data_IF_541096573189
#
_entry.id   IF_541096573189
#
_cell.length_a   1.000
_cell.length_b   1.000
_cell.length_c   1.000
_cell.angle_alpha   90.00
_cell.angle_beta   90.00
_cell.angle_gamma   90.00
#
_symmetry.space_group_name_H-M   'P 1'
#
loop_
_entity.id
_entity.type
_entity.pdbx_description
1 polymer ?
#
# COMPACT_ATOMS: atom_id res chain seq x y z
N UNK A 1 2.37 21.05 -22.95
CA UNK A 1 1.16 21.68 -21.89
C UNK A 1 0.52 20.88 -21.36
N UNK A 2 -0.05 20.92 -19.78
CA UNK A 2 -0.75 19.97 -19.42
C UNK A 2 -1.44 20.66 -18.78
N UNK A 3 -3.06 20.10 -18.92
CA UNK A 3 -4.20 20.09 -18.24
C UNK A 3 -4.35 19.47 -17.19
N UNK A 4 -5.40 20.40 -16.16
CA UNK A 4 -5.56 19.42 -15.22
C UNK A 4 -6.93 20.13 -14.70
N UNK A 5 -7.84 18.77 -14.05
CA UNK A 5 -9.05 18.27 -13.82
C UNK A 5 -9.43 17.95 -12.44
N UNK A 6 -10.34 18.19 -11.65
CA UNK A 6 -11.02 17.45 -10.08
C UNK A 6 -12.50 17.27 -10.56
N UNK A 7 -12.45 16.00 -10.35
CA UNK A 7 -13.86 15.68 -10.57
C UNK A 7 -14.36 14.68 -8.76
N UNK A 8 -15.37 15.55 -8.66
CA UNK A 8 -15.91 14.91 -7.08
C UNK A 8 -17.20 14.52 -7.45
N UNK A 9 -17.41 13.52 -6.23
CA UNK A 9 -18.80 12.75 -6.36
C UNK A 9 -19.91 14.15 -5.40
N UNK A 10 -20.73 14.49 -6.76
CA UNK A 10 -21.61 14.68 -5.45
C UNK A 10 -22.05 14.80 -4.52
N UNK A 11 -22.53 15.64 -3.44
CA UNK A 11 -22.87 15.38 -1.79
C UNK A 11 -23.10 13.89 -1.62
N UNK A 12 -24.88 14.29 -2.07
CA UNK A 12 -25.40 12.97 -2.26
C UNK A 12 -25.24 11.44 -2.40
N UNK A 13 -23.75 11.40 -3.50
CA UNK A 13 -23.42 10.29 -3.54
C UNK A 13 -22.22 10.04 -2.81
N UNK A 14 -21.67 10.83 -2.46
CA UNK A 14 -20.35 10.98 -1.67
C UNK A 14 -19.65 9.82 -0.26
N UNK A 15 -20.54 8.55 -1.10
CA UNK A 15 -20.09 7.35 -0.08
C UNK A 15 -19.05 6.94 0.25
N UNK A 16 -18.10 7.26 -0.52
CA UNK A 16 -16.32 7.02 -0.15
C UNK A 16 -15.98 7.88 0.33
N UNK A 17 -16.31 8.87 0.53
CA UNK A 17 -15.86 10.21 1.85
C UNK A 17 -16.50 10.01 2.80
N UNK A 18 -17.60 9.85 3.25
CA UNK A 18 -18.17 9.66 4.29
C UNK A 18 -18.38 8.67 4.80
N UNK A 19 -17.61 7.32 4.28
CA UNK A 19 -17.18 6.00 4.97
C UNK A 19 -15.38 6.27 5.56
N UNK A 20 -14.95 6.87 4.50
CA UNK A 20 -13.59 7.24 5.09
C UNK A 20 -13.98 8.06 6.28
N UNK A 21 -13.89 9.37 6.12
CA UNK A 21 -14.87 10.07 7.55
C UNK A 21 -14.50 8.97 8.38
N UNK A 22 -15.79 8.43 8.87
CA UNK A 22 -16.52 7.74 9.49
C UNK A 22 -15.22 6.66 9.98
N UNK A 23 -14.32 6.38 9.48
CA UNK A 23 -13.22 5.07 9.97
C UNK A 23 -11.72 6.23 10.35
N UNK A 24 -11.85 7.50 9.98
CA UNK A 24 -10.77 8.08 10.08
C UNK A 24 -11.03 8.72 11.88
N UNK A 25 -12.35 8.91 12.32
CA UNK A 25 -12.93 9.10 13.48
C UNK A 25 -12.77 7.86 14.57
N UNK A 26 -13.33 6.45 13.64
CA UNK A 26 -13.42 5.70 14.46
C UNK A 26 -12.28 4.66 15.04
N UNK A 27 -11.42 4.79 13.95
CA UNK A 27 -9.89 3.98 14.19
C UNK A 27 -8.80 4.77 14.67
N UNK A 28 -8.73 6.21 14.09
CA UNK A 28 -7.86 7.07 14.60
C UNK A 28 -7.97 7.75 15.77
N UNK A 29 -8.99 7.96 15.84
CA UNK A 29 -9.71 8.85 17.25
C UNK A 29 -10.05 10.05 16.77
N UNK A 30 -9.46 10.84 15.86
CA UNK A 30 -9.83 12.02 15.24
C UNK A 30 -11.20 12.47 15.28
N UNK A 31 -11.77 13.14 16.56
CA UNK A 31 -13.02 13.79 16.54
C UNK A 31 -12.96 15.19 16.03
N UNK A 32 -12.01 15.79 15.77
CA UNK A 32 -11.98 17.13 15.71
C UNK A 32 -11.86 17.70 14.14
N UNK A 33 -11.94 16.32 13.36
CA UNK A 33 -12.25 16.10 11.77
C UNK A 33 -13.67 16.20 11.57
N UNK A 34 -14.13 17.20 11.01
CA UNK A 34 -15.58 17.47 10.94
C UNK A 34 -15.80 17.22 9.73
N UNK A 35 -15.43 17.10 8.31
CA UNK A 35 -15.64 16.94 6.87
C UNK A 35 -14.56 16.30 6.18
N UNK A 36 -15.02 16.09 5.55
CA UNK A 36 -14.04 14.75 4.27
C UNK A 36 -14.96 14.99 2.37
N UNK A 37 -13.47 15.52 2.06
CA UNK A 37 -14.11 15.63 0.49
C UNK A 37 -13.13 14.62 0.08
N UNK A 38 -13.03 14.18 -1.23
CA UNK A 38 -12.60 13.33 -2.32
C UNK A 38 -12.73 13.61 -3.15
N UNK A 39 -11.86 14.34 -4.42
CA UNK A 39 -11.19 14.33 -5.51
C UNK A 39 -10.66 13.08 -6.43
N UNK A 40 -10.87 12.80 -7.45
CA UNK A 40 -9.93 12.64 -8.25
C UNK A 40 -9.77 13.49 -9.53
N UNK A 41 -8.30 13.83 -9.10
CA UNK A 41 -7.52 14.77 -10.29
C UNK A 41 -6.94 13.77 -11.36
N UNK A 42 -7.12 14.91 -12.44
CA UNK A 42 -6.67 14.12 -13.96
C UNK A 42 -5.74 15.29 -14.76
N UNK A 43 -4.75 14.69 -14.74
CA UNK A 43 -3.38 15.36 -15.50
C UNK A 43 -3.10 15.15 -17.01
N UNK A 44 -3.60 15.63 -18.15
CA UNK A 44 -3.28 15.47 -19.36
C UNK A 44 -2.45 16.25 -20.15
N UNK A 45 -1.65 15.40 -20.68
CA UNK A 45 -0.78 16.00 -21.80
C UNK A 45 -0.66 15.50 -23.05
N UNK A 46 -0.40 16.01 -23.89
CA UNK A 46 -0.50 15.65 -25.59
C UNK A 46 -1.78 16.14 -26.57
N UNK A 47 -2.59 16.69 -25.71
CA UNK A 47 -4.10 17.11 -26.38
C UNK A 47 -4.15 18.55 -27.21
N UNK A 48 -5.69 18.43 -27.35
CA UNK A 48 -5.57 20.16 -27.91
C UNK A 48 -6.92 20.87 -26.05
N UNK A 49 -6.88 22.02 -26.23
CA UNK A 49 -7.98 22.22 -25.46
C UNK A 49 -9.45 21.72 -25.20
N UNK A 50 -9.67 21.76 -26.92
CA UNK A 50 -11.00 21.64 -27.10
C UNK A 50 -11.15 20.04 -26.65
N UNK A 51 -10.41 19.09 -27.15
CA UNK A 51 -10.48 17.45 -26.68
C UNK A 51 -10.38 17.78 -25.48
N UNK A 52 -9.82 18.47 -24.64
CA UNK A 52 -9.71 18.20 -23.07
C UNK A 52 -11.33 18.50 -22.90
N UNK A 53 -11.76 19.86 -22.61
CA UNK A 53 -12.42 20.47 -22.42
C UNK A 53 -13.87 18.82 -22.91
N UNK A 54 -13.91 18.19 -23.90
CA UNK A 54 -14.61 17.43 -24.05
C UNK A 54 -14.54 16.20 -23.56
N UNK A 55 -13.09 15.63 -23.64
CA UNK A 55 -13.28 14.80 -22.67
C UNK A 55 -13.39 14.80 -21.17
N UNK A 56 -13.19 16.12 -20.90
CA UNK A 56 -13.95 15.92 -19.48
C UNK A 56 -15.51 15.94 -18.77
N UNK A 57 -15.72 16.30 -20.03
CA UNK A 57 -17.68 15.76 -19.98
C UNK A 57 -17.83 14.42 -20.29
N UNK A 58 -17.69 13.64 -20.79
CA UNK A 58 -17.69 12.16 -21.90
C UNK A 58 -16.44 11.04 -21.22
N UNK A 59 -15.55 11.31 -20.62
CA UNK A 59 -14.62 10.19 -20.36
C UNK A 59 -14.32 10.57 -18.75
N UNK A 60 -13.85 12.19 -18.52
CA UNK A 60 -13.14 12.22 -17.03
C UNK A 60 -14.19 12.27 -16.09
N UNK A 61 -15.34 12.69 -16.43
CA UNK A 61 -16.64 12.78 -15.33
C UNK A 61 -17.89 12.51 -15.61
N UNK A 62 -18.91 12.09 -15.04
CA UNK A 62 -20.73 12.15 -15.31
C UNK A 62 -21.12 12.65 -15.07
N UNK A 63 -21.62 13.88 -15.63
CA UNK A 63 -22.19 15.24 -15.35
C UNK A 63 -23.60 14.98 -14.17
N UNK A 64 -23.81 13.95 -13.93
CA UNK A 64 -25.66 14.00 -13.63
C UNK A 64 -24.92 13.61 -11.92
N UNK A 65 -23.43 12.82 -11.95
CA UNK A 65 -23.36 12.61 -11.00
C UNK A 65 -22.12 13.16 -10.08
N UNK A 66 -20.82 13.73 -10.78
CA UNK A 66 -19.99 14.46 -10.87
C UNK A 66 -20.22 15.98 -11.12
N UNK A 67 -19.66 16.59 -9.70
CA UNK A 67 -18.82 18.16 -10.10
C UNK A 67 -17.04 17.96 -10.49
N UNK A 68 -17.21 18.97 -11.28
CA UNK A 68 -15.84 19.54 -11.59
C UNK A 68 -15.34 20.64 -11.52
N UNK A 69 -14.00 21.16 -11.35
CA UNK A 69 -12.97 22.35 -11.08
C UNK A 69 -11.64 22.13 -11.32
N UNK A 70 -11.32 22.90 -12.18
CA UNK A 70 -9.68 23.17 -12.34
C UNK A 70 -9.01 24.12 -11.28
N UNK A 71 -9.68 24.60 -10.55
CA UNK A 71 -9.11 24.52 -9.08
C UNK A 71 -8.84 23.90 -8.45
N UNK A 72 -7.48 24.35 -7.53
CA UNK A 72 -7.11 23.27 -6.13
C UNK A 72 -8.37 23.18 -5.54
N UNK A 73 -9.20 22.16 -4.89
CA UNK A 73 -10.03 22.08 -3.98
C UNK A 73 -9.17 23.09 -2.76
N UNK A 74 -10.28 24.28 -2.23
CA UNK A 74 -10.28 24.41 -1.12
C UNK A 74 -10.60 23.48 0.44
N UNK A 75 -9.58 23.68 1.41
CA UNK A 75 -10.12 23.09 2.86
C UNK A 75 -9.12 23.91 3.75
N UNK A 76 -9.61 23.26 4.85
CA UNK A 76 -8.47 22.96 6.59
C UNK A 76 -6.99 22.31 5.93
N UNK A 77 -6.87 21.41 5.69
CA UNK A 77 -6.06 21.07 4.96
C UNK A 77 -6.44 19.94 3.28
N UNK A 78 -5.64 20.45 2.41
CA UNK A 78 -5.40 19.20 1.25
C UNK A 78 -4.31 18.93 1.26
N UNK A 79 -3.96 17.50 0.77
CA UNK A 79 -2.58 17.04 -0.08
C UNK A 79 -3.12 15.82 -1.05
N UNK A 80 -2.60 15.17 -1.92
CA UNK A 80 -2.95 14.01 -3.06
C UNK A 80 -2.21 12.98 -2.67
N UNK A 81 -2.54 12.43 -3.43
CA UNK A 81 -1.84 10.70 -3.32
C UNK A 81 -2.16 10.47 -4.76
N UNK A 82 -0.80 9.73 -5.29
CA UNK A 82 -0.42 9.22 -6.54
C UNK A 82 0.22 7.97 -6.59
N UNK A 83 0.28 7.27 -7.44
CA UNK A 83 1.07 6.08 -7.58
C UNK A 83 2.61 6.22 -7.45
N UNK A 84 3.39 5.61 -7.46
CA UNK A 84 4.76 5.27 -7.26
C UNK A 84 4.77 5.31 -8.67
N UNK A 85 5.78 5.53 -9.29
CA UNK A 85 6.84 5.07 -10.75
C UNK A 85 6.95 3.69 -10.73
N UNK A 86 6.31 3.33 -11.91
CA UNK A 86 6.28 2.14 -12.45
C UNK A 86 4.61 1.09 -11.80
N UNK A 87 4.22 1.76 -10.93
CA UNK A 87 3.10 1.31 -10.76
C UNK A 87 1.75 1.43 -11.79
N UNK A 88 1.28 0.52 -11.80
CA UNK A 88 -0.14 0.53 -12.77
C UNK A 88 -1.42 1.28 -12.31
N UNK A 89 -1.51 2.17 -12.68
CA UNK A 89 -2.36 3.33 -12.57
C UNK A 89 -3.61 3.32 -13.64
N UNK A 90 -4.83 1.85 -13.67
CA UNK A 90 -5.71 2.12 -14.47
C UNK A 90 -6.53 2.92 -14.53
N UNK A 91 -6.76 4.13 -13.72
CA UNK A 91 -7.76 5.07 -14.52
C UNK A 91 -7.04 6.17 -15.15
N UNK A 92 -5.65 6.37 -14.80
CA UNK A 92 -5.49 6.94 -16.24
C UNK A 92 -5.07 5.90 -17.38
N UNK A 93 -4.63 4.97 -17.76
CA UNK A 93 -4.49 3.95 -18.21
C UNK A 93 -5.94 3.91 -19.24
N UNK A 94 -7.33 3.65 -18.46
CA UNK A 94 -8.67 3.86 -18.96
C UNK A 94 -8.96 5.31 -19.72
N UNK A 95 -8.33 6.22 -19.11
CA UNK A 95 -9.07 7.61 -19.60
C UNK A 95 -8.19 7.92 -20.79
N UNK A 96 -6.80 7.28 -20.66
CA UNK A 96 -6.00 7.62 -22.19
C UNK A 96 -6.65 6.61 -22.68
N UNK A 97 -6.91 5.93 -23.21
CA UNK A 97 -7.54 4.53 -24.30
C UNK A 97 -8.33 5.14 -24.54
N UNK A 98 -9.69 6.09 -23.60
CA UNK A 98 -11.02 6.45 -23.82
C UNK A 98 -11.15 7.48 -25.19
N UNK A 99 -10.04 8.41 -24.18
CA UNK A 99 -9.79 9.56 -25.19
C UNK A 99 -8.82 9.36 -26.45
N UNK A 100 -8.18 8.43 -26.67
CA UNK A 100 -7.57 7.88 -27.95
C UNK A 100 -8.58 7.48 -29.09
N UNK A 101 -9.77 6.38 -28.37
CA UNK A 101 -11.05 6.10 -29.06
C UNK A 101 -11.98 7.54 -29.71
N UNK A 102 -12.31 8.40 -29.15
CA UNK A 102 -12.57 9.48 -29.61
C UNK A 102 -11.81 9.78 -30.14
N UNK A 103 -10.44 10.90 -30.41
CA UNK A 103 -9.97 11.45 -30.83
C UNK A 103 -9.60 10.34 -32.48
N UNK A 104 -9.90 9.66 -32.36
CA UNK A 104 -9.04 8.53 -33.76
C UNK A 104 -7.59 8.93 -34.07
N UNK A 105 -7.00 9.37 -32.75
CA UNK A 105 -5.81 10.14 -32.74
C UNK A 105 -4.55 9.38 -31.46
N UNK A 106 -3.62 10.15 -31.30
CA UNK A 106 -2.42 9.48 -30.54
C UNK A 106 -2.48 9.39 -29.17
N UNK A 107 -2.27 8.95 -28.65
CA UNK A 107 -2.88 7.90 -27.02
C UNK A 107 -2.18 9.47 -26.39
N UNK A 108 -2.70 10.31 -24.85
CA UNK A 108 -2.55 11.20 -24.77
C UNK A 108 -1.46 10.88 -23.51
N UNK A 109 -0.50 11.39 -22.71
CA UNK A 109 -0.34 11.29 -21.59
C UNK A 109 -0.91 12.04 -20.30
N UNK A 110 -1.98 10.62 -19.74
CA UNK A 110 -2.21 10.75 -18.38
C UNK A 110 -1.82 10.49 -16.77
N UNK A 111 -2.11 11.11 -16.30
CA UNK A 111 -1.44 10.69 -14.09
C UNK A 111 -3.15 11.01 -13.75
N UNK A 112 -3.16 10.25 -12.35
CA UNK A 112 -4.09 10.69 -11.97
C UNK A 112 -3.29 11.13 -10.48
N UNK A 113 -4.17 10.93 -9.50
CA UNK A 113 -3.92 11.25 -8.30
C UNK A 113 -5.46 11.08 -7.57
N UNK A 114 -5.65 11.02 -5.85
CA UNK A 114 -6.40 11.26 -5.04
C UNK A 114 -6.30 12.18 -4.27
N UNK A 115 -7.13 13.89 -4.21
CA UNK A 115 -6.86 14.90 -3.44
C UNK A 115 -7.78 14.11 -2.48
N UNK A 116 -7.38 14.82 -1.35
CA UNK A 116 -8.29 14.33 -0.09
C UNK A 116 -7.92 16.16 0.68
N UNK A 117 -9.62 16.83 0.85
CA UNK A 117 -9.58 17.75 1.67
C UNK A 117 -10.26 17.10 2.68
N UNK A 118 -9.42 17.94 3.91
CA UNK A 118 -10.15 17.56 5.17
C UNK A 118 -10.51 18.78 6.22
N UNK A 119 -11.62 19.00 6.89
CA UNK A 119 -12.80 20.15 7.34
C UNK A 119 -12.26 19.81 8.49
N UNK A 120 -11.99 20.99 9.55
CA UNK A 120 -11.78 21.14 10.94
C UNK A 120 -10.31 20.88 11.30
N UNK A 121 -10.33 21.64 12.96
CA UNK A 121 -9.09 22.07 13.47
C UNK A 121 -8.35 20.56 13.96
N UNK A 122 -7.50 20.30 13.08
CA UNK A 122 -6.10 19.03 12.91
C UNK A 122 -4.91 19.54 13.27
N UNK A 123 -4.45 18.67 14.56
CA UNK A 123 -2.71 18.80 14.67
C UNK A 123 -1.19 18.40 13.38
N UNK A 124 -1.01 18.59 13.46
CA UNK A 124 0.29 18.36 12.40
C UNK A 124 0.07 16.28 12.40
N UNK A 125 0.25 16.30 13.52
CA UNK A 125 -0.06 14.66 14.12
C UNK A 125 -0.71 13.80 13.60
N UNK A 126 -2.10 14.62 13.66
CA UNK A 126 -3.40 14.24 13.28
C UNK A 126 -3.46 13.81 11.74
N UNK A 127 -2.69 15.13 11.12
CA UNK A 127 -2.84 14.85 9.53
C UNK A 127 -1.37 13.88 8.97
N UNK A 128 -0.25 13.49 9.64
CA UNK A 128 0.20 13.01 9.51
C UNK A 128 -0.22 11.03 10.03
N UNK A 129 -0.64 11.04 10.86
CA UNK A 129 -1.65 10.10 11.20
C UNK A 129 -2.68 9.66 9.81
N UNK A 130 -3.44 10.90 9.21
CA UNK A 130 -4.16 10.36 7.79
C UNK A 130 -3.54 10.31 7.01
N UNK A 131 -2.34 10.59 7.03
CA UNK A 131 -1.57 10.86 5.49
C UNK A 131 -0.88 9.01 5.22
N UNK A 132 -0.53 8.75 6.79
CA UNK A 132 -0.25 7.18 7.14
C UNK A 132 -1.03 5.66 6.52
N UNK A 133 -2.83 6.45 6.89
CA UNK A 133 -3.68 5.41 6.73
C UNK A 133 -4.09 5.48 5.68
N UNK A 134 -3.79 6.62 4.87
CA UNK A 134 -4.43 6.68 3.07
C UNK A 134 -3.01 6.45 2.02
N UNK A 135 -2.32 6.30 2.78
CA UNK A 135 -1.32 6.23 1.55
C UNK A 135 -0.67 4.74 1.73
N UNK A 136 -0.76 3.89 0.94
CA UNK A 136 0.30 2.67 0.96
C UNK A 136 1.71 3.00 0.20
N UNK A 137 2.91 3.06 1.04
CA UNK A 137 4.33 3.06 0.59
C UNK A 137 4.75 2.45 -0.34
N UNK A 138 3.84 0.79 -0.14
CA UNK A 138 4.40 -0.19 -1.58
C UNK A 138 4.04 0.46 -3.02
N UNK A 139 2.65 1.05 -2.90
CA UNK A 139 2.16 1.56 -4.41
C UNK A 139 1.94 3.22 -4.54
N UNK A 140 1.74 3.80 -3.42
CA UNK A 140 1.72 5.51 -3.01
C UNK A 140 2.34 6.19 -2.68
N UNK A 141 2.14 7.66 -2.84
CA UNK A 141 3.02 8.50 -2.22
C UNK A 141 2.24 9.74 -2.55
N UNK A 142 2.52 10.80 -1.80
CA UNK A 142 1.91 12.44 -1.69
C UNK A 142 2.85 12.88 -3.21
N UNK A 143 2.03 13.26 -3.35
CA UNK A 143 1.82 14.06 -4.72
C UNK A 143 1.63 15.65 -4.63
N UNK A 144 2.30 16.59 -5.67
CA UNK A 144 2.39 17.75 -5.43
C UNK A 144 1.21 18.43 -5.85
N UNK A 145 0.62 19.41 -5.17
CA UNK A 145 -0.31 19.63 -5.66
C UNK A 145 -0.45 20.77 -6.72
N UNK A 146 1.02 21.15 -7.18
CA UNK A 146 1.27 22.30 -8.04
C UNK A 146 1.14 21.85 -9.61
N UNK A 147 0.78 22.36 -10.47
CA UNK A 147 0.57 21.56 -11.71
C UNK A 147 1.86 22.07 -12.80
N UNK A 148 2.14 20.75 -12.91
CA UNK A 148 3.61 20.15 -13.58
C UNK A 148 3.68 20.93 -15.20
N UNK A 149 4.95 21.22 -15.73
CA UNK A 149 5.38 21.78 -16.80
C UNK A 149 4.60 20.55 -17.66
N UNK A 150 5.22 19.32 -17.40
CA UNK A 150 5.16 18.23 -18.60
C UNK A 150 4.89 16.92 -17.51
N UNK A 151 3.96 15.82 -18.17
CA UNK A 151 3.96 14.28 -17.22
C UNK A 151 4.89 13.51 -17.38
N UNK A 152 5.75 13.67 -18.38
CA UNK A 152 7.04 12.97 -18.71
C UNK A 152 7.93 12.94 -17.56
N UNK A 153 8.30 11.71 -16.94
CA UNK A 153 9.24 11.49 -15.77
C UNK A 153 10.60 11.20 -16.41
N UNK A 154 11.67 11.94 -15.92
CA UNK A 154 12.79 11.20 -15.83
C UNK A 154 13.37 10.61 -14.45
N UNK A 155 13.62 9.61 -15.05
CA UNK A 155 14.19 8.50 -13.40
C UNK A 155 15.60 8.06 -13.73
N UNK A 156 16.22 8.03 -13.21
CA UNK A 156 17.57 8.09 -12.73
C UNK A 156 17.09 6.13 -12.83
N UNK A 157 17.96 5.60 -13.75
CA UNK A 157 17.43 4.56 -13.64
C UNK A 157 18.96 3.66 -12.97
N UNK A 158 18.82 3.05 -12.26
CA UNK A 158 20.10 1.96 -11.25
C UNK A 158 20.34 1.66 -12.81
N UNK A 159 21.68 1.42 -12.86
CA UNK A 159 22.39 0.67 -13.96
C UNK A 159 23.35 -0.39 -13.61
N UNK A 160 23.56 -0.48 -12.12
CA UNK A 160 24.20 -1.41 -11.39
C UNK A 160 23.20 -2.32 -9.96
N UNK A 161 23.39 -3.36 -9.43
CA UNK A 161 23.03 -3.24 -8.25
C UNK A 161 24.21 -3.43 -7.26
N UNK A 162 23.66 -3.01 -6.20
CA UNK A 162 24.01 -2.43 -4.92
C UNK A 162 24.49 -3.89 -3.59
N UNK A 163 25.80 -4.24 -4.02
CA UNK A 163 25.99 -5.26 -3.33
C UNK A 163 26.19 -4.77 -1.23
N UNK A 164 25.76 -5.62 -0.53
CA UNK A 164 25.71 -5.71 1.12
C UNK A 164 27.20 -5.81 1.29
N UNK A 165 27.79 -4.61 1.42
CA UNK A 165 29.18 -4.57 1.77
C UNK A 165 29.16 -5.31 3.28
N UNK A 166 30.56 -6.12 3.42
CA UNK A 166 30.51 -6.53 4.79
C UNK A 166 29.69 -7.74 5.47
N UNK A 167 29.04 -8.03 4.49
CA UNK A 167 27.55 -8.94 5.35
C UNK A 167 27.82 -10.33 5.39
N UNK A 168 28.95 -11.02 5.30
CA UNK A 168 29.67 -11.75 5.35
C UNK A 168 30.84 -12.06 6.85
N UNK A 169 30.80 -10.66 7.51
CA UNK A 169 31.46 -10.97 8.38
C UNK A 169 30.78 -9.75 9.70
N UNK A 170 29.45 -9.21 9.30
CA UNK A 170 28.66 -9.00 10.36
C UNK A 170 28.83 -9.59 11.66
N UNK A 171 28.30 -8.74 12.77
CA UNK A 171 27.95 -9.68 13.83
C UNK A 171 26.33 -9.65 13.99
N UNK A 172 25.65 -9.94 14.99
CA UNK A 172 24.40 -9.94 15.18
C UNK A 172 23.54 -8.85 15.66
N UNK A 173 24.27 -7.77 16.19
CA UNK A 173 23.76 -6.63 15.68
C UNK A 173 23.39 -5.76 14.79
N UNK A 174 24.84 -5.92 13.90
CA UNK A 174 24.58 -5.52 12.28
C UNK A 174 23.85 -6.47 11.61
N UNK A 175 23.39 -7.24 11.58
CA UNK A 175 22.57 -8.18 11.11
C UNK A 175 21.40 -7.86 11.10
N UNK A 176 21.12 -7.55 12.41
CA UNK A 176 19.67 -6.66 12.62
C UNK A 176 19.28 -5.86 13.13
N UNK A 177 19.94 -4.86 12.79
CA UNK A 177 19.83 -3.49 12.07
C UNK A 177 19.53 -3.67 10.61
N UNK A 178 20.49 -4.89 9.66
CA UNK A 178 19.95 -4.48 8.53
C UNK A 178 18.59 -4.93 8.55
N UNK A 179 18.36 -6.11 9.03
CA UNK A 179 16.82 -6.79 8.61
C UNK A 179 15.87 -5.38 9.06
N UNK A 180 15.97 -4.54 9.88
CA UNK A 180 15.10 -3.50 10.38
C UNK A 180 15.12 -2.32 9.09
N UNK A 181 16.43 -2.06 8.70
CA UNK A 181 17.04 -1.03 7.44
C UNK A 181 15.88 -1.90 6.54
N UNK A 182 16.15 -2.86 6.06
CA UNK A 182 15.46 -3.67 4.39
C UNK A 182 13.89 -4.13 5.14
N UNK A 183 13.60 -4.13 6.01
CA UNK A 183 12.36 -4.25 6.70
C UNK A 183 11.97 -6.30 5.94
N UNK A 184 12.94 -6.76 6.50
CA UNK A 184 13.00 -7.79 6.07
C UNK A 184 12.07 -8.98 7.05
N UNK A 185 11.28 -10.05 6.13
CA UNK A 185 10.25 -11.10 7.22
C UNK A 185 11.58 -12.11 7.41
N UNK A 186 12.77 -12.43 6.78
CA UNK A 186 13.99 -13.34 7.59
C UNK A 186 13.73 -13.00 9.34
N UNK A 187 14.20 -13.83 9.88
CA UNK A 187 14.55 -13.73 11.64
C UNK A 187 16.01 -13.31 11.48
N UNK A 188 16.40 -13.35 12.27
CA UNK A 188 17.91 -13.37 12.70
C UNK A 188 18.70 -14.77 12.34
N UNK A 189 18.15 -15.55 13.18
CA UNK A 189 18.80 -16.80 12.78
C UNK A 189 18.58 -17.35 10.92
N UNK A 190 17.92 -16.94 10.53
CA UNK A 190 17.74 -17.26 9.27
C UNK A 190 18.73 -16.35 8.11
N UNK A 191 18.85 -14.94 8.72
CA UNK A 191 20.01 -14.01 8.42
C UNK A 191 21.35 -14.78 8.29
N UNK A 192 21.63 -15.24 9.54
CA UNK A 192 22.70 -15.65 10.01
C UNK A 192 23.15 -17.12 9.19
N UNK A 193 21.92 -17.76 8.78
CA UNK A 193 22.18 -18.75 7.85
C UNK A 193 22.27 -18.65 6.56
N UNK A 194 22.05 -17.48 6.66
CA UNK A 194 21.97 -16.82 5.07
C UNK A 194 23.32 -16.22 4.83
N UNK A 195 24.36 -15.59 5.60
CA UNK A 195 25.50 -15.13 5.84
C UNK A 195 26.56 -16.40 5.44
N UNK A 196 26.23 -17.48 6.69
CA UNK A 196 27.24 -18.56 6.54
C UNK A 196 27.51 -19.04 4.81
N UNK A 197 25.69 -19.18 4.50
CA UNK A 197 25.87 -19.57 2.98
C UNK A 197 26.81 -18.77 1.33
N UNK A 198 26.65 -17.65 1.98
CA UNK A 198 26.96 -16.57 1.09
C UNK A 198 28.95 -16.54 1.68
N UNK A 199 29.34 -16.60 2.74
CA UNK A 199 30.79 -16.62 3.54
C UNK A 199 31.65 -17.85 2.95
N UNK A 200 30.97 -19.05 3.26
CA UNK A 200 31.37 -20.58 3.15
C UNK A 200 31.68 -21.05 2.08
N UNK A 201 30.65 -20.69 0.98
CA UNK A 201 29.96 -21.48 -0.28
C UNK A 201 30.23 -20.71 -1.72
N UNK A 202 29.67 -19.14 -0.87
CA UNK A 202 29.73 -18.66 -2.01
C UNK A 202 31.15 -17.72 -2.05
N UNK A 203 31.43 -17.52 -0.84
CA UNK A 203 33.14 -16.60 -0.83
C UNK A 203 32.81 -15.47 -1.44
N UNK A 204 31.61 -14.66 -1.32
CA UNK A 204 31.91 -13.33 -1.88
C UNK A 204 30.50 -12.32 -0.61
N UNK A 205 30.04 -11.45 -1.12
CA UNK A 205 28.83 -10.46 -0.23
C UNK A 205 27.60 -10.49 -1.08
N UNK A 206 26.72 -10.89 -0.86
CA UNK A 206 25.32 -10.90 -1.80
C UNK A 206 25.02 -9.24 -1.98
N UNK A 207 24.60 -9.28 -3.06
CA UNK A 207 23.63 -8.23 -3.99
C UNK A 207 22.29 -7.96 -2.67
N UNK A 208 22.01 -6.60 -2.89
CA UNK A 208 20.49 -5.89 -2.45
C UNK A 208 19.31 -7.06 -2.41
N UNK A 209 19.61 -7.33 -4.08
CA UNK A 209 18.76 -8.29 -4.65
C UNK A 209 18.74 -9.47 -4.45
N UNK A 210 20.15 -10.40 -4.28
CA UNK A 210 20.07 -11.74 -4.05
C UNK A 210 19.63 -11.75 -2.91
N UNK A 211 19.36 -11.05 -1.54
CA UNK A 211 18.66 -10.69 -0.45
C UNK A 211 17.72 -10.22 -0.29
N UNK A 212 17.39 -9.81 -1.11
CA UNK A 212 15.46 -9.51 -1.26
C UNK A 212 14.57 -10.77 -1.88
N UNK A 213 15.51 -11.70 -2.85
CA UNK A 213 15.05 -12.80 -3.50
C UNK A 213 14.71 -13.99 -2.16
N UNK A 214 15.81 -14.35 -1.76
CA UNK A 214 15.64 -14.98 -0.84
C UNK A 214 14.70 -14.67 0.22
N UNK A 215 14.75 -13.44 0.79
CA UNK A 215 13.72 -12.97 1.96
C UNK A 215 12.08 -13.35 1.38
N UNK A 216 12.10 -12.84 -0.12
CA UNK A 216 10.53 -12.99 -0.46
C UNK A 216 10.31 -14.84 -0.74
N UNK A 217 11.43 -15.82 -0.82
CA UNK A 217 11.33 -16.83 -0.38
C UNK A 217 11.12 -17.37 0.79
N UNK A 218 11.41 -16.75 2.17
CA UNK A 218 11.12 -17.03 3.28
C UNK A 218 10.35 -16.45 3.85
N UNK A 219 9.36 -15.33 2.80
CA UNK A 219 8.69 -14.81 3.55
C UNK A 219 7.56 -14.95 2.84
N UNK A 220 7.17 -16.08 1.81
CA UNK A 220 5.95 -16.66 1.10
C UNK A 220 4.69 -16.69 2.13
N UNK A 221 3.87 -16.10 1.12
CA UNK A 221 2.56 -16.65 1.84
C UNK A 221 1.93 -17.35 2.60
N UNK A 222 2.67 -18.61 2.29
CA UNK A 222 2.71 -20.31 2.96
C UNK A 222 3.25 -20.56 3.91
N UNK A 223 4.42 -19.64 4.31
CA UNK A 223 4.94 -19.76 6.04
C UNK A 223 4.52 -21.10 6.89
N UNK A 224 4.75 -22.52 6.48
CA UNK A 224 3.82 -23.38 6.91
C UNK A 224 5.06 -23.58 7.76
N UNK A 225 6.19 -23.25 8.12
CA UNK A 225 7.34 -23.28 9.40
C UNK A 225 6.51 -22.31 10.40
N UNK A 226 5.87 -21.51 10.19
CA UNK A 226 5.58 -20.80 11.52
C UNK A 226 3.94 -21.22 11.58
N UNK A 227 3.08 -21.61 10.50
CA UNK A 227 2.34 -22.45 11.15
C UNK A 227 2.10 -23.41 11.87
N UNK A 228 2.99 -24.37 11.85
CA UNK A 228 3.15 -25.76 12.31
C UNK A 228 3.84 -25.33 13.28
N UNK A 229 4.24 -24.24 14.12
CA UNK A 229 5.34 -24.57 15.31
C UNK A 229 4.50 -25.10 16.70
N UNK A 230 4.66 -25.79 17.30
CA UNK A 230 4.31 -26.38 18.33
C UNK A 230 3.95 -25.54 19.43
N UNK A 231 2.36 -25.96 19.83
CA UNK A 231 1.51 -24.92 21.02
C UNK A 231 1.91 -25.99 22.06
N UNK A 232 3.05 -25.61 23.16
CA UNK A 232 3.27 -26.71 24.30
C UNK A 232 2.33 -26.03 25.15
N UNK A 233 2.51 -24.80 24.91
CA UNK A 233 1.49 -24.26 26.64
C UNK A 233 0.44 -23.16 26.08
N UNK A 234 -0.38 -23.14 26.76
CA UNK A 234 -1.62 -22.22 26.71
C UNK A 234 -1.99 -21.77 27.35
N UNK A 235 -2.19 -20.01 27.75
CA UNK A 235 -2.42 -19.61 28.54
C UNK A 235 -3.70 -18.27 28.33
N UNK A 236 -5.01 -18.19 29.24
CA UNK A 236 -5.94 -17.35 28.46
C UNK A 236 -6.83 -16.70 29.44
N UNK A 237 -6.68 -15.53 29.42
CA UNK A 237 -6.85 -14.65 30.33
C UNK A 237 -8.48 -14.16 30.13
N UNK A 238 -9.16 -14.74 28.78
CA UNK A 238 -10.67 -14.21 28.45
C UNK A 238 -11.45 -15.27 28.63
N UNK A 239 -12.81 -15.27 28.88
CA UNK A 239 -13.51 -16.54 28.92
C UNK A 239 -14.27 -17.00 27.81
N UNK A 240 -14.21 -15.95 27.28
CA UNK A 240 -14.65 -16.32 25.54
C UNK A 240 -13.46 -17.08 24.77
N UNK A 241 -12.69 -16.51 24.52
CA UNK A 241 -11.38 -17.06 24.42
C UNK A 241 -11.03 -18.97 24.92
N UNK A 242 -10.96 -18.70 26.24
CA UNK A 242 -10.73 -20.22 26.94
C UNK A 242 -11.94 -21.00 26.61
N UNK A 243 -13.60 -20.78 26.65
CA UNK A 243 -14.40 -21.65 25.89
C UNK A 243 -14.46 -21.80 23.83
N UNK A 244 -14.14 -20.89 23.30
CA UNK A 244 -13.05 -21.46 22.26
C UNK A 244 -12.09 -22.23 22.36
N UNK A 245 -11.38 -22.22 23.23
CA UNK A 245 -9.90 -23.26 22.69
C UNK A 245 -10.63 -24.48 23.35
N UNK A 246 -11.16 -24.73 24.50
CA UNK A 246 -12.08 -25.70 24.87
C UNK A 246 -12.79 -26.42 23.53
N UNK A 247 -13.77 -25.98 23.03
CA UNK A 247 -14.25 -26.48 21.91
C UNK A 247 -13.34 -27.20 20.98
N UNK A 248 -12.24 -26.62 20.95
CA UNK A 248 -11.18 -26.60 19.21
C UNK A 248 -10.40 -28.26 20.17
N UNK A 249 -10.41 -27.95 21.21
CA UNK A 249 -9.86 -29.31 21.62
C UNK A 249 -10.73 -30.67 22.18
N UNK A 250 -12.04 -30.51 21.86
CA UNK A 250 -12.84 -31.49 21.81
C UNK A 250 -13.11 -31.60 20.52
N UNK A 251 -13.33 -30.81 19.83
CA UNK A 251 -13.19 -31.31 18.24
C UNK A 251 -12.16 -32.08 17.86
N UNK A 252 -10.72 -32.14 18.49
CA UNK A 252 -9.73 -32.38 18.27
C UNK A 252 -9.65 -34.08 18.42
N UNK A 253 -10.64 -34.31 19.39
CA UNK A 253 -10.35 -35.57 20.10
C UNK A 253 -12.02 -36.27 19.16
N UNK A 254 -12.70 -35.34 18.74
CA UNK A 254 -13.63 -35.79 18.15
C UNK A 254 -13.56 -36.71 16.66
N UNK A 255 -12.71 -35.81 15.88
CA UNK A 255 -12.06 -35.96 14.12
C UNK A 255 -10.73 -36.94 14.83
N UNK A 256 -9.97 -36.93 15.49
CA UNK A 256 -8.38 -38.19 15.46
C UNK A 256 -9.45 -38.92 16.48
N UNK A 257 -9.93 -39.23 17.73
CA UNK A 257 -9.89 -40.02 18.30
C UNK A 257 -9.11 -39.73 19.47
N UNK A 258 -9.09 -40.00 20.70
CA UNK A 258 -8.27 -39.78 22.01
C UNK A 258 -6.83 -39.87 21.84
N UNK A 259 -6.67 -41.23 21.20
CA UNK A 259 -5.05 -41.93 20.96
C UNK A 259 -4.32 -40.93 20.08
N UNK A 260 -5.09 -40.37 18.69
CA UNK A 260 -4.27 -39.55 18.05
C UNK A 260 -4.44 -38.08 18.33
N UNK A 261 -5.37 -37.74 18.83
CA UNK A 261 -5.33 -36.46 19.36
C UNK A 261 -4.61 -36.15 20.25
N UNK A 262 -4.01 -36.91 21.16
CA UNK A 262 -2.77 -36.70 22.08
C UNK A 262 -1.67 -36.82 21.99
N UNK A 263 -0.84 -37.55 20.38
CA UNK A 263 0.03 -37.75 20.36
C UNK A 263 0.42 -36.75 19.16
N UNK A 264 -1.16 -36.04 18.49
CA UNK A 264 -0.48 -35.27 17.47
C UNK A 264 0.11 -33.94 17.93
N UNK A 265 1.07 -32.62 17.27
CA UNK A 265 1.46 -31.44 18.15
C UNK A 265 0.04 -30.92 17.88
N UNK A 266 -0.69 -29.66 18.87
CA UNK A 266 -1.14 -28.54 18.35
C UNK A 266 -0.23 -27.25 17.63
N UNK A 267 -1.10 -27.20 16.46
CA UNK A 267 0.03 -26.14 15.41
C UNK A 267 -1.30 -25.44 15.10
N UNK A 268 -0.94 -23.56 14.85
CA UNK A 268 -1.79 -23.31 13.99
C UNK A 268 -2.46 -23.72 12.89
N UNK A 269 -2.00 -24.85 12.27
CA UNK A 269 -2.71 -25.35 10.62
C UNK A 269 -3.67 -26.29 11.40
N UNK A 270 -3.52 -26.76 12.47
CA UNK A 270 -4.39 -28.07 13.29
C UNK A 270 -5.56 -27.86 13.21
#
# INVERSE_FOLDING_TARGET
MVYRVYVEKKEALANEARALLEDLRAFLGIQSLTGLRLFNRYDLEGISRELFDYAVQTVLSEPQLDTVTSEVPQGDTVFAVEYLPGQYDQRADSAAQCIQILSQGERPTVRTARVYVLEGELTAEQVEAVKKYVINPVESREASLELPETLRMEYDIPTTVRTVEGFTSMDAAALDALRDELGLAMDLDDLKFLQGYFRDDEGRNPTITEIRVVDTYWSDHCRHTTFSTHIDQVEIHDAAIQAAYERYLAARVEVYGEEKAAKRPQTLMD
#
